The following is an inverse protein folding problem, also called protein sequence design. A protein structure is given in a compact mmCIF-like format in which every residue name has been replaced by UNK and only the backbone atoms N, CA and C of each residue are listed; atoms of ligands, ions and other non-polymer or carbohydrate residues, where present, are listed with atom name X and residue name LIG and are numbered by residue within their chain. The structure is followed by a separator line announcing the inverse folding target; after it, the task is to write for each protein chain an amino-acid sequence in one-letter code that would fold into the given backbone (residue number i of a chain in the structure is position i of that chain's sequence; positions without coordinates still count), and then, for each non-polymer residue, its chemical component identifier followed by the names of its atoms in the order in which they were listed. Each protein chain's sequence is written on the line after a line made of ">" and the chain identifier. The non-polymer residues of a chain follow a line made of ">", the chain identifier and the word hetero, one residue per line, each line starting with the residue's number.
data_IF_648325716082
#
_entry.id   IF_648325716082
#
_cell.length_a   1.000
_cell.length_b   1.000
_cell.length_c   1.000
_cell.angle_alpha   90.00
_cell.angle_beta   90.00
_cell.angle_gamma   90.00
#
_symmetry.space_group_name_H-M   'P 1'
#
loop_
_entity.id
_entity.type
_entity.pdbx_description
1 polymer ?
#
# COMPACT_ATOMS: atom_id res chain seq x y z
N UNK A 1 -27.23 74.67 -6.74
CA UNK A 1 -27.30 73.37 -7.42
C UNK A 1 -26.43 72.51 -7.31
N UNK A 2 -24.95 72.92 -6.88
CA UNK A 2 -23.44 72.21 -6.33
C UNK A 2 -24.14 71.45 -5.08
N UNK A 3 -25.11 71.81 -4.18
CA UNK A 3 -25.13 70.72 -2.97
C UNK A 3 -26.02 69.68 -3.90
N UNK A 4 -27.12 69.63 -4.87
CA UNK A 4 -27.81 69.05 -5.41
C UNK A 4 -27.32 68.02 -6.00
N UNK A 5 -26.14 68.56 -6.60
CA UNK A 5 -25.18 67.31 -8.03
C UNK A 5 -24.47 66.45 -6.64
N UNK A 6 -24.14 67.06 -5.70
CA UNK A 6 -23.56 66.33 -4.53
C UNK A 6 -24.18 65.19 -4.42
N UNK A 7 -25.79 65.45 -3.92
CA UNK A 7 -26.62 64.40 -3.08
C UNK A 7 -27.00 63.07 -4.42
N UNK A 8 -27.37 63.77 -5.36
CA UNK A 8 -27.19 62.97 -6.70
C UNK A 8 -26.07 61.99 -6.79
N UNK A 9 -24.87 62.35 -7.04
CA UNK A 9 -23.47 61.30 -7.08
C UNK A 9 -23.59 60.61 -5.50
N UNK A 10 -23.69 60.99 -4.68
CA UNK A 10 -23.89 60.03 -3.60
C UNK A 10 -24.77 58.82 -3.70
N UNK A 11 -25.90 59.29 -4.37
CA UNK A 11 -27.28 57.87 -4.08
C UNK A 11 -27.03 57.10 -5.81
N UNK A 12 -26.11 57.43 -6.46
CA UNK A 12 -25.83 56.49 -7.47
C UNK A 12 -24.85 55.97 -6.99
N UNK A 13 -23.76 55.52 -6.38
CA UNK A 13 -22.61 55.41 -5.06
C UNK A 13 -23.61 53.84 -4.26
N UNK A 14 -24.69 54.28 -4.11
CA UNK A 14 -25.31 53.13 -3.37
C UNK A 14 -26.12 52.35 -3.97
N UNK A 15 -26.26 52.14 -5.24
CA UNK A 15 -26.90 51.33 -6.17
C UNK A 15 -26.43 50.21 -6.90
N UNK A 16 -24.87 50.06 -6.12
CA UNK A 16 -23.57 49.50 -6.43
C UNK A 16 -23.94 48.01 -6.09
N UNK A 17 -24.37 47.71 -4.95
CA UNK A 17 -24.69 46.08 -4.77
C UNK A 17 -25.05 45.11 -5.25
N UNK A 18 -24.59 44.62 -6.36
CA UNK A 18 -25.34 43.10 -7.01
C UNK A 18 -25.01 42.63 -6.11
N UNK A 19 -25.65 41.87 -5.72
CA UNK A 19 -25.80 40.41 -5.02
C UNK A 19 -24.97 39.18 -6.11
N UNK A 20 -23.91 38.92 -5.94
CA UNK A 20 -23.20 37.74 -6.46
C UNK A 20 -24.28 36.39 -6.33
N UNK A 21 -25.03 36.30 -7.41
CA UNK A 21 -25.29 34.95 -6.96
C UNK A 21 -24.66 33.83 -6.80
N UNK A 22 -24.59 32.89 -5.47
CA UNK A 22 -23.89 32.21 -5.24
C UNK A 22 -23.85 31.03 -6.34
N UNK A 23 -22.75 30.61 -7.09
CA UNK A 23 -22.46 30.10 -7.57
C UNK A 23 -22.37 28.45 -7.24
N UNK A 24 -23.63 28.09 -7.49
CA UNK A 24 -23.90 27.02 -7.38
C UNK A 24 -22.66 25.75 -7.39
N UNK A 25 -22.20 24.93 -6.44
CA UNK A 25 -20.82 24.14 -6.63
C UNK A 25 -21.30 23.65 -8.29
N UNK A 26 -20.80 23.15 -9.45
CA UNK A 26 -20.47 21.98 -9.86
C UNK A 26 -20.79 20.99 -9.90
N UNK A 27 -22.11 20.48 -9.92
CA UNK A 27 -22.15 19.06 -9.31
C UNK A 27 -20.79 17.81 -10.22
N UNK A 28 -20.05 18.01 -9.65
CA UNK A 28 -18.63 17.31 -9.91
C UNK A 28 -19.31 15.65 -9.94
N UNK A 29 -19.30 15.33 -11.19
CA UNK A 29 -19.99 13.56 -11.37
C UNK A 29 -18.80 12.89 -10.67
N UNK A 30 -18.58 13.13 -9.62
CA UNK A 30 -17.95 11.97 -8.91
C UNK A 30 -18.19 10.73 -8.35
N UNK A 31 -19.19 10.53 -8.46
CA UNK A 31 -19.90 9.03 -8.52
C UNK A 31 -19.80 7.79 -9.62
N UNK A 32 -19.70 8.67 -10.72
CA UNK A 32 -19.40 7.81 -11.55
C UNK A 32 -17.80 7.34 -12.56
N UNK A 33 -17.20 8.58 -11.80
CA UNK A 33 -15.79 8.36 -11.83
C UNK A 33 -15.07 7.06 -10.82
N UNK A 34 -15.65 7.56 -9.77
CA UNK A 34 -15.44 6.23 -8.52
C UNK A 34 -15.58 5.29 -8.70
N UNK A 35 -16.96 4.96 -9.37
CA UNK A 35 -17.84 3.64 -9.67
C UNK A 35 -17.17 3.03 -10.50
N UNK A 36 -16.36 3.74 -11.82
CA UNK A 36 -15.63 3.10 -12.97
C UNK A 36 -13.87 2.35 -12.12
N UNK A 37 -13.50 3.92 -11.42
CA UNK A 37 -12.27 3.31 -10.77
C UNK A 37 -12.39 2.17 -10.00
N UNK A 38 -13.31 1.87 -8.50
CA UNK A 38 -13.79 0.94 -8.59
C UNK A 38 -13.95 -0.71 -9.14
N UNK A 39 -14.48 -0.54 -10.34
CA UNK A 39 -14.69 -1.47 -10.81
C UNK A 39 -13.40 -2.10 -11.73
N UNK A 40 -12.75 -0.92 -12.30
CA UNK A 40 -11.73 -1.30 -12.87
C UNK A 40 -10.30 -1.84 -12.12
N UNK A 41 -10.17 -1.86 -10.61
CA UNK A 41 -9.28 -2.36 -9.45
C UNK A 41 -9.85 -3.69 -9.25
N UNK A 42 -11.42 -3.76 -9.20
CA UNK A 42 -11.78 -5.21 -8.49
C UNK A 42 -11.72 -6.13 -9.80
N UNK A 43 -11.39 -6.00 -11.22
CA UNK A 43 -11.31 -6.39 -12.17
C UNK A 43 -9.50 -6.98 -12.12
N UNK A 44 -8.88 -6.05 -12.32
CA UNK A 44 -7.50 -6.17 -12.33
C UNK A 44 -7.00 -6.94 -10.97
N UNK A 45 -8.24 -7.52 -9.55
CA UNK A 45 -7.50 -7.92 -8.81
C UNK A 45 -7.72 -9.64 -9.23
N UNK A 46 -8.72 -9.93 -9.65
CA UNK A 46 -9.58 -10.91 -10.44
C UNK A 46 -8.49 -11.21 -11.26
N UNK A 47 -7.88 -10.85 -12.21
CA UNK A 47 -7.28 -10.82 -13.00
C UNK A 47 -5.62 -11.43 -12.52
N UNK A 48 -5.21 -10.76 -11.78
CA UNK A 48 -3.92 -10.72 -10.40
C UNK A 48 -4.34 -12.13 -9.79
N UNK A 49 -5.58 -12.00 -8.94
CA UNK A 49 -5.45 -13.84 -8.56
C UNK A 49 -5.55 -14.76 -9.29
N UNK A 50 -6.34 -14.95 -10.43
CA UNK A 50 -6.12 -16.23 -11.66
C UNK A 50 -4.70 -16.16 -12.11
N UNK A 51 -3.99 -15.39 -12.28
CA UNK A 51 -2.73 -15.37 -12.68
C UNK A 51 -2.01 -15.86 -11.73
N UNK A 52 -1.79 -15.22 -9.70
CA UNK A 52 -0.92 -15.86 -8.82
C UNK A 52 -1.53 -17.80 -8.75
N UNK A 53 -2.94 -17.54 -8.60
CA UNK A 53 -3.11 -19.42 -8.87
C UNK A 53 -2.59 -19.86 -9.92
N UNK A 54 -2.28 -19.42 -11.09
CA UNK A 54 -2.34 -20.03 -12.17
C UNK A 54 -0.37 -20.46 -11.90
N UNK A 55 0.10 -19.21 -11.41
CA UNK A 55 1.87 -19.43 -11.00
C UNK A 55 1.74 -21.02 -9.77
N UNK A 56 1.35 -21.25 -8.95
CA UNK A 56 0.67 -21.84 -7.86
C UNK A 56 0.81 -23.29 -8.36
N UNK A 57 -0.11 -23.30 -9.21
CA UNK A 57 -0.46 -24.42 -9.94
C UNK A 57 0.94 -25.16 -10.68
N UNK A 58 1.64 -24.29 -11.41
CA UNK A 58 2.51 -24.49 -12.86
C UNK A 58 4.22 -24.82 -11.28
N UNK A 59 4.19 -24.36 -10.01
CA UNK A 59 5.14 -24.84 -9.76
C UNK A 59 4.80 -25.83 -8.27
N UNK A 60 5.62 -26.58 -8.77
CA UNK A 60 5.59 -28.44 -8.52
C UNK A 60 6.26 -28.41 -6.99
N UNK A 61 7.57 -27.51 -6.88
CA UNK A 61 8.16 -28.13 -5.61
C UNK A 61 7.76 -27.63 -4.15
N UNK A 62 6.82 -26.41 -4.80
CA UNK A 62 6.82 -25.90 -3.38
C UNK A 62 5.05 -25.62 -2.87
N UNK A 63 4.86 -25.84 -1.65
CA UNK A 63 3.46 -25.81 -0.94
C UNK A 63 3.09 -24.36 -0.96
N UNK A 64 2.16 -23.69 -1.79
CA UNK A 64 1.86 -22.01 -1.09
C UNK A 64 0.65 -22.52 -0.16
N UNK A 65 0.61 -21.62 1.07
CA UNK A 65 -0.44 -21.29 2.11
C UNK A 65 -1.03 -19.51 0.82
N UNK A 66 -2.39 -19.77 1.53
CA UNK A 66 -2.89 -18.73 1.32
C UNK A 66 -2.91 -17.79 2.31
N UNK A 67 -3.23 -16.75 2.44
CA UNK A 67 -3.23 -15.65 3.38
C UNK A 67 -4.71 -14.60 3.28
N UNK A 68 -5.41 -14.48 4.27
CA UNK A 68 -6.54 -13.93 4.62
C UNK A 68 -6.70 -12.43 3.68
N UNK A 69 -5.65 -12.34 3.64
CA UNK A 69 -5.02 -10.82 2.86
C UNK A 69 -4.60 -10.81 1.50
N UNK A 70 -5.10 -12.00 0.82
CA UNK A 70 -4.83 -12.08 -0.83
C UNK A 70 -3.79 -12.39 -1.31
N UNK A 71 -2.80 -12.44 -0.43
CA UNK A 71 -1.87 -12.89 -1.14
C UNK A 71 -1.22 -14.55 -0.58
N UNK A 72 -0.51 -15.32 -1.35
CA UNK A 72 -0.07 -16.42 -1.28
C UNK A 72 1.71 -16.39 -1.34
N UNK A 73 1.64 -17.78 -0.25
CA UNK A 73 3.27 -17.68 0.23
C UNK A 73 3.91 -19.08 0.64
N UNK A 74 5.14 -19.26 0.33
CA UNK A 74 6.01 -20.83 0.86
C UNK A 74 6.77 -20.25 1.61
N UNK A 75 7.26 -21.64 2.93
CA UNK A 75 8.32 -20.81 3.53
C UNK A 75 9.77 -21.73 2.75
N UNK A 76 10.58 -21.16 2.77
CA UNK A 76 11.57 -21.28 2.34
C UNK A 76 12.53 -21.72 3.50
N UNK A 77 12.26 -21.25 4.96
CA UNK A 77 13.38 -22.12 5.91
C UNK A 77 12.25 -21.93 6.97
N UNK A 78 11.80 -23.09 8.02
CA UNK A 78 11.05 -22.50 9.28
C UNK A 78 11.94 -22.97 10.57
N UNK A 79 11.62 -22.35 11.31
CA UNK A 79 12.30 -23.04 12.90
C UNK A 79 11.12 -24.18 13.79
N UNK A 80 11.99 -24.91 14.33
CA UNK A 80 10.81 -25.45 15.53
C UNK A 80 10.55 -25.60 16.69
N UNK A 81 11.29 -24.79 17.46
CA UNK A 81 11.18 -24.08 18.21
C UNK A 81 10.74 -22.71 18.00
N UNK A 82 9.36 -22.37 17.85
CA UNK A 82 9.05 -20.88 18.05
C UNK A 82 9.00 -19.99 18.53
N UNK A 83 9.31 -19.11 18.64
CA UNK A 83 8.93 -18.10 19.04
C UNK A 83 7.62 -17.55 18.77
N UNK A 84 6.77 -16.72 19.09
CA UNK A 84 5.61 -16.18 18.38
C UNK A 84 5.98 -15.55 17.46
N UNK A 85 5.03 -15.00 16.79
CA UNK A 85 5.54 -13.91 15.75
C UNK A 85 5.20 -12.94 15.86
N UNK A 86 6.19 -11.83 15.38
CA UNK A 86 6.13 -9.99 15.56
C UNK A 86 4.85 -9.64 16.09
N UNK A 87 4.64 -9.04 16.54
CA UNK A 87 3.47 -7.62 17.45
C UNK A 87 3.84 -6.64 17.16
N UNK A 88 2.42 -6.01 16.74
CA UNK A 88 2.75 -4.26 17.26
C UNK A 88 3.82 -3.77 18.21
N UNK A 89 4.42 -2.59 17.52
CA UNK A 89 5.61 -2.00 18.45
C UNK A 89 6.79 -3.07 18.73
N UNK A 90 6.56 -4.20 18.35
CA UNK A 90 8.14 -4.77 18.36
C UNK A 90 9.08 -4.48 17.12
N UNK A 91 10.16 -4.51 17.59
CA UNK A 91 11.62 -3.95 16.45
C UNK A 91 11.64 -5.45 16.11
N UNK A 92 11.66 -5.66 14.59
CA UNK A 92 12.21 -6.52 13.92
C UNK A 92 13.31 -6.01 12.65
N UNK A 93 14.49 -7.21 13.05
CA UNK A 93 15.53 -7.14 12.15
C UNK A 93 15.09 -7.87 10.97
N UNK A 94 15.18 -7.48 9.42
CA UNK A 94 14.81 -8.49 8.65
C UNK A 94 15.50 -7.79 7.27
N UNK A 95 15.66 -8.54 6.35
CA UNK A 95 15.97 -8.31 4.94
C UNK A 95 14.75 -8.92 4.02
N UNK A 96 14.87 -8.51 2.51
CA UNK A 96 14.18 -8.76 1.31
C UNK A 96 14.73 -8.60 0.43
N UNK A 97 13.99 -9.40 -0.82
CA UNK A 97 14.34 -8.87 -2.30
C UNK A 97 13.31 -8.12 -2.93
N UNK A 98 13.03 -7.73 -3.90
CA UNK A 98 11.54 -7.81 -5.06
C UNK A 98 11.96 -8.49 -6.33
N UNK A 99 10.92 -8.97 -6.61
CA UNK A 99 11.32 -9.60 -8.11
C UNK A 99 9.65 -9.49 -8.30
N UNK A 100 9.68 -9.39 -10.14
CA UNK A 100 8.30 -9.43 -10.75
C UNK A 100 7.83 -10.94 -10.53
N UNK A 101 6.90 -11.58 -10.80
CA UNK A 101 6.26 -13.04 -10.87
C UNK A 101 7.03 -13.42 -12.12
N UNK A 102 7.42 -12.60 -12.88
CA UNK A 102 8.69 -13.36 -14.39
C UNK A 102 9.64 -13.86 -14.11
N UNK A 103 10.27 -13.19 -12.09
CA UNK A 103 11.44 -13.49 -11.48
C UNK A 103 12.49 -12.29 -12.01
N UNK A 104 12.03 -11.66 -12.34
CA UNK A 104 12.99 -10.26 -13.01
C UNK A 104 13.18 -9.75 -11.81
N UNK A 105 14.65 -9.41 -11.53
CA UNK A 105 15.04 -8.71 -10.10
C UNK A 105 14.60 -7.37 -10.33
N UNK A 106 14.14 -6.77 -9.06
CA UNK A 106 13.97 -5.15 -9.83
C UNK A 106 14.46 -4.53 -8.61
N UNK A 107 14.43 -5.09 -6.85
CA UNK A 107 15.55 -5.07 -6.01
C UNK A 107 16.31 -6.27 -5.54
N UNK A 108 17.17 -5.86 -5.27
CA UNK A 108 18.18 -7.27 -4.41
C UNK A 108 18.15 -7.01 -2.97
N UNK A 109 18.38 -8.40 -2.38
CA UNK A 109 18.60 -7.94 -1.09
C UNK A 109 19.71 -7.05 -0.45
N UNK A 110 20.92 -7.29 -1.28
CA UNK A 110 22.16 -6.35 -0.45
C UNK A 110 21.90 -5.00 -1.17
N UNK A 111 21.34 -4.43 -2.32
CA UNK A 111 20.88 -3.15 -2.25
C UNK A 111 19.88 -2.99 -1.14
N UNK A 112 18.93 -3.52 -0.97
CA UNK A 112 18.12 -3.10 0.17
C UNK A 112 18.68 -3.46 1.61
N UNK A 113 19.90 -3.84 1.98
CA UNK A 113 20.60 -4.12 3.08
C UNK A 113 19.30 -4.59 4.39
N UNK A 114 20.29 -4.65 5.47
CA UNK A 114 19.61 -5.09 6.62
C UNK A 114 18.52 -3.79 7.41
N UNK A 115 17.51 -4.27 7.63
CA UNK A 115 16.30 -3.41 7.54
C UNK A 115 15.61 -3.19 9.43
N UNK A 116 15.33 -2.45 10.09
CA UNK A 116 15.41 -2.58 11.30
C UNK A 116 14.29 -1.85 11.39
N UNK A 117 13.22 -2.48 11.39
CA UNK A 117 11.67 -2.00 11.47
C UNK A 117 10.78 -2.57 12.51
N UNK A 118 9.77 -1.27 12.97
CA UNK A 118 9.12 -1.06 13.96
C UNK A 118 7.62 -1.18 13.45
N UNK A 119 7.39 -2.42 14.28
CA UNK A 119 5.82 -3.07 13.40
C UNK A 119 4.75 -1.97 13.70
N UNK A 120 3.90 -1.88 12.59
CA UNK A 120 2.43 -0.69 12.46
C UNK A 120 3.48 0.54 12.98
N UNK A 121 4.32 1.22 13.16
CA UNK A 121 4.66 1.90 13.36
C UNK A 121 5.98 3.26 12.53
N UNK A 122 6.56 1.92 11.44
CA UNK A 122 6.99 2.89 10.55
C UNK A 122 6.69 2.70 8.56
N UNK A 123 6.63 2.85 8.00
CA UNK A 123 5.95 2.58 6.62
C UNK A 123 6.85 1.25 5.39
N UNK A 124 5.89 0.75 5.15
CA UNK A 124 6.48 -0.89 4.72
C UNK A 124 5.58 -0.45 3.70
N UNK A 125 5.49 -1.22 2.06
CA UNK A 125 4.17 -1.67 1.37
C UNK A 125 3.51 -2.77 1.77
N UNK A 126 1.96 -2.69 1.71
CA UNK A 126 0.55 -3.45 2.96
C UNK A 126 1.21 -4.76 2.57
N UNK A 127 1.54 -5.49 1.97
CA UNK A 127 2.05 -6.96 1.60
C UNK A 127 3.02 -7.07 2.56
N UNK A 128 4.39 -6.33 2.57
CA UNK A 128 5.08 -6.96 3.48
C UNK A 128 5.54 -6.78 4.88
N UNK A 129 4.42 -6.04 5.20
CA UNK A 129 3.58 -5.56 6.50
C UNK A 129 2.86 -6.72 7.62
N UNK A 130 2.41 -7.35 6.16
CA UNK A 130 1.43 -8.31 6.63
C UNK A 130 2.02 -9.95 6.95
N UNK A 131 3.21 -9.82 6.10
CA UNK A 131 4.47 -11.04 6.14
C UNK A 131 5.23 -11.30 6.94
N UNK A 132 5.85 -9.69 7.69
CA UNK A 132 6.58 -9.63 8.62
C UNK A 132 6.25 -10.25 10.13
N UNK A 133 4.59 -10.25 10.32
CA UNK A 133 4.08 -10.42 11.44
C UNK A 133 3.18 -12.21 11.10
N UNK A 134 3.97 -12.64 10.45
CA UNK A 134 3.23 -14.17 10.01
C UNK A 134 4.95 -15.03 10.16
N UNK A 135 5.63 -14.16 10.12
CA UNK A 135 6.95 -15.11 10.15
C UNK A 135 7.62 -14.91 11.77
N UNK A 136 8.42 -15.62 12.02
CA UNK A 136 9.11 -16.09 13.24
C UNK A 136 10.17 -15.63 13.17
N UNK A 137 11.18 -14.89 14.21
CA UNK A 137 12.31 -15.03 14.71
C UNK A 137 13.42 -16.39 13.95
N UNK A 138 14.45 -16.24 12.85
CA UNK A 138 15.02 -17.45 12.19
C UNK A 138 14.19 -17.95 10.85
N UNK A 139 12.97 -17.52 10.58
CA UNK A 139 12.55 -18.14 9.71
C UNK A 139 12.51 -17.09 7.84
N UNK A 140 12.31 -17.62 7.15
CA UNK A 140 12.04 -16.85 5.88
C UNK A 140 11.42 -17.42 4.57
N UNK A 141 10.49 -16.54 3.82
CA UNK A 141 8.99 -17.45 3.01
C UNK A 141 9.31 -16.27 2.28
N UNK A 142 8.84 -16.85 1.11
CA UNK A 142 9.01 -16.50 -0.62
C UNK A 142 7.23 -16.23 -0.35
N UNK A 143 6.97 -14.48 -0.99
CA UNK A 143 5.18 -14.30 -1.01
C UNK A 143 4.90 -13.60 -2.21
N UNK A 144 3.55 -14.33 -2.86
CA UNK A 144 3.42 -13.64 -4.41
C UNK A 144 2.51 -12.45 -3.68
N UNK A 145 2.58 -11.15 -3.95
CA UNK A 145 1.49 -10.06 -3.71
C UNK A 145 0.89 -10.15 -4.84
N UNK A 146 -0.25 -9.52 -4.93
CA UNK A 146 -1.01 -8.85 -6.17
C UNK A 146 -0.79 -7.38 -6.11
N UNK A 147 -0.60 -6.63 -7.08
CA UNK A 147 -0.36 -4.79 -6.70
C UNK A 147 -1.08 -4.34 -6.14
N UNK A 148 -2.07 -4.41 -5.63
CA UNK A 148 -2.20 -3.42 -4.33
C UNK A 148 -2.55 -3.86 -2.64
N UNK A 149 -1.20 -4.85 -3.13
CA UNK A 149 -0.44 -5.69 -1.55
C UNK A 149 0.59 -4.95 -1.61
N UNK A 150 1.04 -4.26 -2.92
CA UNK A 150 2.66 -3.99 -3.58
C UNK A 150 2.56 -2.75 -3.48
N UNK A 151 2.98 -1.43 -4.36
CA UNK A 151 3.27 -0.27 -4.77
C UNK A 151 1.69 0.49 -5.57
N UNK A 152 0.65 -0.52 -5.71
CA UNK A 152 -0.65 0.11 -6.25
C UNK A 152 -0.24 0.82 -7.50
N UNK A 153 -1.47 1.48 -7.57
CA UNK A 153 -1.40 2.53 -8.91
C UNK A 153 -0.22 3.22 -9.17
N UNK A 154 0.59 3.90 -8.26
CA UNK A 154 1.50 4.46 -8.51
C UNK A 154 3.13 3.94 -8.54
N UNK A 155 3.08 2.54 -8.19
CA UNK A 155 4.09 2.44 -8.23
C UNK A 155 5.28 3.39 -6.89
N UNK A 156 6.68 2.82 -7.14
CA UNK A 156 7.82 3.16 -6.31
C UNK A 156 8.33 4.52 -6.54
N UNK A 157 7.76 4.99 -7.85
CA UNK A 157 8.57 5.82 -8.12
C UNK A 157 9.59 6.13 -9.16
N UNK A 158 10.06 4.87 -8.96
CA UNK A 158 12.17 4.17 -9.55
C UNK A 158 11.35 3.06 -10.63
N UNK A 159 11.79 2.12 -9.73
CA UNK A 159 11.95 0.89 -10.49
C UNK A 159 10.43 0.07 -10.80
N UNK A 160 9.69 0.35 -9.50
CA UNK A 160 8.53 -0.32 -9.62
C UNK A 160 7.45 0.37 -10.28
N UNK A 161 7.06 -0.06 -11.60
CA UNK A 161 5.80 0.56 -12.13
C UNK A 161 4.40 0.28 -11.45
N UNK A 162 3.64 1.50 -11.76
CA UNK A 162 2.12 1.19 -11.23
C UNK A 162 1.57 -0.17 -11.45
N UNK A 163 0.90 -0.35 -10.82
CA UNK A 163 0.22 -2.05 -10.65
C UNK A 163 0.76 -2.96 -11.24
N UNK A 164 2.22 -3.32 -10.94
CA UNK A 164 3.12 -4.60 -10.70
C UNK A 164 2.44 -5.26 -9.75
N UNK A 165 2.54 -6.56 -9.89
CA UNK A 165 2.45 -7.75 -8.86
C UNK A 165 4.17 -8.17 -8.74
N UNK A 166 3.92 -8.22 -7.27
CA UNK A 166 5.55 -8.52 -6.38
C UNK A 166 5.48 -9.77 -6.42
N UNK A 167 6.97 -10.70 -6.52
CA UNK A 167 7.63 -11.76 -5.29
C UNK A 167 8.65 -10.98 -4.78
N UNK A 168 8.23 -11.55 -3.76
CA UNK A 168 9.34 -11.23 -2.35
C UNK A 168 9.58 -12.35 -1.29
N UNK A 169 11.13 -12.14 -1.39
CA UNK A 169 11.53 -13.40 -0.14
C UNK A 169 11.92 -12.49 0.74
N UNK A 170 11.43 -12.99 2.31
CA UNK A 170 11.38 -11.78 3.35
C UNK A 170 12.21 -12.80 4.08
N UNK A 171 13.28 -12.73 4.83
CA UNK A 171 13.97 -13.52 6.29
C UNK A 171 14.09 -12.52 7.32
N UNK A 172 13.25 -12.57 8.70
CA UNK A 172 13.60 -12.50 9.55
C UNK A 172 14.10 -12.62 10.26
N UNK A 173 15.55 -11.91 11.07
CA UNK A 173 17.19 -12.10 11.48
C UNK A 173 16.83 -12.42 12.90
N UNK A 174 15.70 -11.25 13.38
CA UNK A 174 15.70 -11.01 14.71
C UNK A 174 14.25 -10.05 15.36
N UNK A 175 13.87 -10.63 16.17
CA UNK A 175 12.61 -10.01 17.11
C UNK A 175 12.79 -9.33 18.03
N UNK A 176 12.62 -8.10 18.57
CA UNK A 176 12.76 -7.65 19.68
C UNK A 176 11.31 -6.78 20.51
N UNK A 177 11.06 -7.82 21.32
CA UNK A 177 9.50 -7.60 22.35
C UNK A 177 9.78 -5.77 22.68
N UNK A 178 8.70 -5.38 22.21
CA UNK A 178 8.87 -3.89 23.04
C UNK A 178 8.28 -3.95 24.79
N UNK A 179 9.07 -3.78 25.70
CA UNK A 179 9.21 -3.78 26.87
C UNK A 179 7.78 -3.12 27.25
N UNK A 180 7.09 -1.85 27.02
CA UNK A 180 6.79 -1.65 27.40
C UNK A 180 5.26 -1.39 27.84
N UNK A 181 5.02 -2.87 27.42
CA UNK A 181 3.45 -3.07 27.69
C UNK A 181 3.75 -4.16 28.55
N UNK A 182 4.64 -4.13 29.15
CA UNK A 182 4.36 -5.63 30.53
C UNK A 182 4.68 -5.11 31.73
N UNK A 183 3.48 -4.11 31.42
CA UNK A 183 3.17 -3.28 33.13
C UNK A 183 1.42 -3.48 33.24
#
# INVERSE_FOLDING_TARGET
>A
MRQVLICTAVMIFLASCQEQTPRRPLEVRSGSFLKTSAERNKRLLELETAAMTKLVQEDSLNTYQESSSGFMFTYEKRVSEARPPAKPDDLVTLTYNIRTWNEDTIYRRDEIGMLRYKVDKQELFPGLRYSVKLLREGESATFLYPSSLGYGYHGDDARIGPNTPLKCTVEIFKIEPDTKNEN
#
